data_IF_457659485255
#
_entry.id   IF_457659485255
#
_cell.length_a   1.000
_cell.length_b   1.000
_cell.length_c   1.000
_cell.angle_alpha   90.00
_cell.angle_beta   90.00
_cell.angle_gamma   90.00
#
_symmetry.space_group_name_H-M   'P 1'
#
loop_
_entity.id
_entity.type
_entity.pdbx_description
1 polymer ?
#
# COMPACT_ATOMS: atom_id res chain seq x y z
N UNK A 1 45.31 -26.35 10.42
CA UNK A 1 44.52 -24.79 11.53
C UNK A 1 43.11 -24.63 10.22
N UNK A 2 43.05 -24.93 9.07
CA UNK A 2 42.23 -24.06 8.06
C UNK A 2 40.59 -24.55 8.79
N UNK A 3 40.85 -25.56 8.77
CA UNK A 3 39.39 -26.27 9.00
C UNK A 3 38.60 -25.74 10.24
N UNK A 4 39.51 -25.52 11.21
CA UNK A 4 39.20 -25.01 12.61
C UNK A 4 38.50 -23.35 12.45
N UNK A 5 39.41 -22.77 11.10
CA UNK A 5 38.85 -21.56 11.35
C UNK A 5 37.15 -21.55 10.22
N UNK A 6 37.06 -22.40 9.31
CA UNK A 6 35.85 -22.59 8.75
C UNK A 6 34.91 -22.85 9.88
N UNK A 7 34.92 -24.07 10.50
CA UNK A 7 34.02 -24.30 11.88
C UNK A 7 33.86 -23.02 12.43
N UNK A 8 34.74 -22.43 12.60
CA UNK A 8 34.06 -20.86 13.61
C UNK A 8 33.42 -20.29 12.54
N UNK A 9 33.95 -19.71 11.70
CA UNK A 9 33.38 -18.97 10.41
C UNK A 9 31.53 -19.42 10.40
N UNK A 10 31.66 -20.72 10.10
CA UNK A 10 30.10 -21.17 10.22
C UNK A 10 29.02 -20.99 10.93
N UNK A 11 29.90 -21.53 11.95
CA UNK A 11 29.06 -21.47 13.60
C UNK A 11 28.69 -20.13 14.03
N UNK A 12 29.60 -18.99 13.81
CA UNK A 12 29.14 -17.47 14.12
C UNK A 12 28.19 -17.00 13.37
N UNK A 13 28.05 -17.23 11.74
CA UNK A 13 27.11 -16.58 10.75
C UNK A 13 26.28 -17.41 11.36
N UNK A 14 25.88 -18.68 11.76
CA UNK A 14 24.36 -19.73 12.13
C UNK A 14 24.09 -18.98 13.23
N UNK A 15 24.71 -18.23 14.19
CA UNK A 15 24.89 -17.39 15.61
C UNK A 15 24.16 -16.01 15.06
N UNK A 16 24.74 -15.48 14.22
CA UNK A 16 23.97 -14.59 13.57
C UNK A 16 22.53 -14.11 12.87
N UNK A 17 22.54 -14.96 12.23
CA UNK A 17 21.60 -15.39 11.98
C UNK A 17 19.78 -16.13 12.50
N UNK A 18 21.07 -16.77 13.77
CA UNK A 18 20.02 -16.81 14.95
C UNK A 18 18.94 -15.61 16.12
N UNK A 19 20.15 -14.76 15.85
CA UNK A 19 19.87 -13.86 16.97
C UNK A 19 18.77 -12.76 15.94
N UNK A 20 19.30 -12.11 14.67
CA UNK A 20 18.42 -11.45 14.00
C UNK A 20 17.38 -11.95 13.17
N UNK A 21 17.46 -13.63 13.48
CA UNK A 21 16.16 -14.04 13.40
C UNK A 21 15.27 -14.00 14.55
N UNK A 22 15.34 -14.07 15.90
CA UNK A 22 14.71 -13.44 17.11
C UNK A 22 14.12 -11.86 16.86
N UNK A 23 15.05 -11.07 16.32
CA UNK A 23 14.60 -9.99 15.85
C UNK A 23 13.57 -9.54 14.93
N UNK A 24 13.73 -10.59 13.43
CA UNK A 24 13.02 -10.23 12.40
C UNK A 24 11.46 -10.86 12.82
N UNK A 25 11.44 -11.91 13.73
CA UNK A 25 9.92 -12.76 14.36
C UNK A 25 9.69 -11.82 15.58
N UNK A 26 10.45 -11.33 16.06
CA UNK A 26 9.67 -9.99 17.33
C UNK A 26 8.62 -8.95 16.83
N UNK A 27 8.69 -8.53 15.13
CA UNK A 27 7.78 -7.74 14.93
C UNK A 27 6.64 -7.95 14.49
N UNK A 28 6.51 -9.78 13.94
CA UNK A 28 5.53 -10.31 13.37
C UNK A 28 4.48 -10.24 14.64
N UNK A 29 5.04 -10.89 16.15
CA UNK A 29 4.35 -12.02 16.67
C UNK A 29 3.66 -9.99 17.76
N UNK A 30 4.70 -9.13 17.62
CA UNK A 30 4.32 -8.42 18.61
C UNK A 30 3.01 -7.15 17.21
N UNK A 31 3.13 -7.24 16.29
CA UNK A 31 2.02 -6.19 15.21
C UNK A 31 1.06 -7.46 14.99
N UNK A 32 0.97 -8.84 15.33
CA UNK A 32 0.16 -9.86 15.22
C UNK A 32 -0.84 -9.20 16.07
N UNK A 33 -0.36 -9.19 17.70
CA UNK A 33 -1.12 -8.71 18.96
C UNK A 33 -1.58 -7.53 18.99
N UNK A 34 -1.35 -6.51 18.29
CA UNK A 34 -1.73 -5.26 18.44
C UNK A 34 -2.89 -5.42 17.20
N UNK A 35 -2.78 -6.04 15.82
CA UNK A 35 -4.10 -6.50 15.35
C UNK A 35 -5.01 -7.23 15.66
N UNK A 36 -4.82 -8.17 16.61
CA UNK A 36 -5.69 -8.63 17.15
C UNK A 36 -6.98 -8.36 17.97
N UNK A 37 -6.45 -7.10 18.65
CA UNK A 37 -7.08 -6.30 19.95
C UNK A 37 -8.38 -5.02 19.30
N UNK A 38 -8.06 -4.93 17.83
CA UNK A 38 -9.09 -4.17 17.45
C UNK A 38 -9.32 -4.54 15.47
N UNK A 39 -11.48 -5.21 15.87
CA UNK A 39 -11.53 -5.79 14.67
C UNK A 39 -11.75 -4.59 13.52
N UNK A 40 -12.05 -3.33 13.99
CA UNK A 40 -12.45 -2.06 13.16
C UNK A 40 -10.72 -1.79 12.40
N UNK A 41 -9.69 -1.81 12.80
CA UNK A 41 -8.63 -1.33 11.93
C UNK A 41 -8.86 -2.47 10.79
N UNK A 42 -9.14 -3.64 10.95
CA UNK A 42 -9.26 -4.68 9.66
C UNK A 42 -10.27 -4.32 8.90
N UNK A 43 -11.54 -4.02 9.69
CA UNK A 43 -12.27 -3.20 8.90
C UNK A 43 -12.03 -1.74 8.04
N UNK A 44 -11.80 -1.06 8.68
CA UNK A 44 -10.91 -0.12 7.94
C UNK A 44 -10.14 -0.10 7.16
N UNK A 45 -9.18 -0.88 6.81
CA UNK A 45 -8.06 -1.35 6.13
C UNK A 45 -9.08 -1.95 5.09
N UNK A 46 -9.67 -3.01 4.82
CA UNK A 46 -10.46 -3.33 4.10
C UNK A 46 -11.52 -2.59 3.37
N UNK A 47 -12.37 -1.50 4.05
CA UNK A 47 -12.89 -0.27 3.38
C UNK A 47 -12.06 0.62 2.55
N UNK A 48 -10.91 0.69 3.09
CA UNK A 48 -10.18 1.48 2.71
C UNK A 48 -9.44 1.21 1.13
N UNK A 49 -9.24 -0.44 1.48
CA UNK A 49 -8.74 -1.17 0.15
C UNK A 49 -10.38 -1.56 -0.96
N UNK A 50 -11.92 -0.73 -0.12
CA UNK A 50 -12.18 -1.17 -1.25
C UNK A 50 -12.96 -0.12 -2.20
N UNK A 51 -12.54 1.16 -2.03
CA UNK A 51 -12.95 1.91 -3.40
C UNK A 51 -11.85 1.97 -4.37
N UNK A 52 -12.31 1.05 -5.46
CA UNK A 52 -11.62 0.31 -6.53
C UNK A 52 -11.65 1.70 -7.25
N UNK A 53 -12.94 2.66 -7.48
CA UNK A 53 -12.46 4.12 -8.00
C UNK A 53 -12.48 5.53 -7.02
N UNK A 54 -11.87 6.33 -7.58
CA UNK A 54 -11.20 7.39 -7.10
C UNK A 54 -12.19 8.46 -6.60
N UNK A 55 -12.26 9.10 -5.91
CA UNK A 55 -13.74 10.37 -5.56
C UNK A 55 -14.15 11.52 -6.27
N UNK A 56 -14.87 11.79 -5.61
CA UNK A 56 -14.87 13.31 -6.36
C UNK A 56 -13.77 14.18 -6.02
N UNK A 57 -12.92 15.12 -6.37
CA UNK A 57 -11.90 16.01 -5.85
C UNK A 57 -10.49 15.09 -5.53
N UNK A 58 -10.07 13.54 -5.56
CA UNK A 58 -9.57 13.34 -5.38
C UNK A 58 -8.26 13.62 -6.76
N UNK A 59 -7.13 12.77 -6.51
CA UNK A 59 -6.19 12.97 -7.82
C UNK A 59 -6.14 11.94 -8.50
N UNK A 60 -5.93 12.08 -9.91
CA UNK A 60 -6.24 11.02 -10.94
C UNK A 60 -5.39 10.77 -11.81
N UNK A 61 -4.15 11.49 -11.88
CA UNK A 61 -3.14 11.63 -12.39
C UNK A 61 -2.94 10.39 -12.97
N UNK A 62 -2.16 9.42 -12.21
CA UNK A 62 -2.05 8.30 -12.68
C UNK A 62 -3.29 7.07 -13.29
N UNK A 63 -4.32 7.24 -13.14
CA UNK A 63 -5.72 6.59 -13.22
C UNK A 63 -6.37 7.75 -13.54
N UNK A 64 -7.06 8.33 -14.85
CA UNK A 64 -8.00 9.19 -15.62
C UNK A 64 -9.38 7.71 -15.36
N UNK A 65 -9.33 7.02 -15.25
CA UNK A 65 -10.76 6.34 -16.07
C UNK A 65 -11.36 6.13 -14.24
N UNK A 66 -10.24 5.57 -13.70
CA UNK A 66 -11.35 4.64 -11.96
C UNK A 66 -11.86 6.04 -11.21
N UNK A 67 -12.51 7.29 -12.01
CA UNK A 67 -12.75 7.97 -11.12
C UNK A 67 -14.84 7.36 -11.06
N UNK A 68 -14.81 7.88 -9.53
CA UNK A 68 -16.15 7.23 -9.40
C UNK A 68 -17.40 7.75 -9.90
N UNK A 69 -18.36 7.27 -10.18
CA UNK A 69 -19.79 7.94 -10.44
C UNK A 69 -20.15 8.50 -11.69
N UNK A 70 -19.68 7.60 -12.84
CA UNK A 70 -19.30 8.59 -14.13
C UNK A 70 -18.45 9.94 -13.84
N UNK A 71 -17.57 10.31 -13.20
CA UNK A 71 -16.93 11.48 -13.14
C UNK A 71 -15.93 11.66 -14.02
N UNK A 72 -15.27 12.14 -14.79
CA UNK A 72 -14.31 12.80 -15.78
C UNK A 72 -13.01 13.41 -14.91
N UNK A 73 -11.98 12.82 -14.83
CA UNK A 73 -10.51 13.06 -14.69
C UNK A 73 -10.36 14.20 -15.33
N UNK A 74 -10.00 15.37 -14.68
CA UNK A 74 -9.31 16.86 -15.62
C UNK A 74 -8.39 17.66 -14.98
N UNK A 75 -7.56 17.54 -15.50
CA UNK A 75 -6.25 18.41 -15.51
C UNK A 75 -5.97 19.87 -15.97
N UNK A 76 -4.95 20.66 -15.41
CA UNK A 76 -4.77 22.15 -15.76
C UNK A 76 -4.43 22.03 -16.98
N UNK A 77 -4.15 23.17 -17.52
CA UNK A 77 -3.30 23.08 -19.25
C UNK A 77 -2.26 22.89 -18.91
N UNK A 78 -1.85 22.50 -17.98
CA UNK A 78 -0.36 22.14 -17.83
C UNK A 78 -0.11 20.34 -18.29
N UNK A 79 -0.99 19.76 -18.03
CA UNK A 79 -1.39 18.40 -17.72
C UNK A 79 -1.07 17.74 -16.28
N UNK A 80 -1.05 18.72 -15.59
CA UNK A 80 -0.66 18.18 -13.83
C UNK A 80 -1.45 18.48 -13.18
N UNK A 81 -1.49 17.90 -11.85
CA UNK A 81 -3.06 17.79 -10.35
C UNK A 81 -4.37 17.47 -11.28
N UNK A 82 -4.47 16.27 -11.91
CA UNK A 82 -5.49 15.61 -12.64
C UNK A 82 -6.71 14.96 -11.70
N UNK A 83 -8.05 15.87 -11.40
CA UNK A 83 -8.77 15.56 -10.42
C UNK A 83 -9.97 15.11 -10.71
N UNK A 84 -10.45 14.15 -10.34
CA UNK A 84 -11.70 13.38 -10.14
C UNK A 84 -13.12 14.57 -10.45
N UNK A 85 -13.49 15.25 -11.47
CA UNK A 85 -14.70 16.30 -11.52
C UNK A 85 -16.19 15.96 -12.17
N UNK A 86 -16.78 16.11 -12.01
CA UNK A 86 -18.91 16.12 -12.22
C UNK A 86 -18.29 16.27 -14.00
N UNK A 87 -19.28 15.15 -14.70
CA UNK A 87 -19.26 15.62 -15.86
C UNK A 87 -20.11 16.65 -15.98
N UNK A 88 -19.81 17.36 -16.72
CA UNK A 88 -20.48 18.98 -17.12
C UNK A 88 -21.88 18.13 -18.12
N UNK A 89 -23.09 19.37 -18.15
CA UNK A 89 -23.88 19.23 -18.81
C UNK A 89 -23.75 18.84 -19.99
N UNK A 90 -23.06 19.38 -21.01
CA UNK A 90 -22.61 19.21 -22.13
C UNK A 90 -21.93 17.90 -22.68
N UNK A 91 -21.47 16.92 -21.49
CA UNK A 91 -20.95 15.49 -21.77
C UNK A 91 -22.30 14.84 -21.79
N UNK A 92 -23.59 14.99 -21.37
CA UNK A 92 -24.52 13.89 -21.09
C UNK A 92 -25.03 13.83 -22.72
N UNK A 93 -25.40 14.70 -23.13
CA UNK A 93 -26.05 14.86 -24.69
C UNK A 93 -25.15 13.94 -25.64
N UNK A 94 -24.12 13.87 -25.81
CA UNK A 94 -23.00 13.52 -26.78
C UNK A 94 -23.36 12.14 -27.27
N UNK A 95 -23.90 10.96 -26.95
CA UNK A 95 -23.89 9.69 -26.63
C UNK A 95 -25.39 9.26 -27.31
#
# INVERSE_FOLDING_TARGET
>A
MDRFILIFIISCTILAHALLASSYMATSDADSAILNDYPDVARLMYYARKRSCLKRGMSCDHRPNDCCYNSSCRCNLWGTNCRCQRMGLFQKWGK
#
